data_IF_709439148098
#
_entry.id   IF_709439148098
#
_cell.length_a   1.000
_cell.length_b   1.000
_cell.length_c   1.000
_cell.angle_alpha   90.00
_cell.angle_beta   90.00
_cell.angle_gamma   90.00
#
_symmetry.space_group_name_H-M   'P 1'
#
loop_
_entity.id
_entity.type
_entity.pdbx_description
1 polymer ?
#
# COMPACT_ATOMS: atom_id res chain seq x y z
N UNK A 1 -33.05 -3.92 -5.82
CA UNK A 1 -31.85 -3.49 -5.16
C UNK A 1 -31.23 -4.86 -5.22
N UNK A 2 -29.85 -5.01 -5.60
CA UNK A 2 -29.64 -6.44 -5.89
C UNK A 2 -28.07 -5.96 -4.81
N UNK A 3 -28.69 -7.10 -3.80
CA UNK A 3 -26.91 -7.38 -3.10
C UNK A 3 -26.05 -7.76 -3.51
N UNK A 4 -25.02 -6.76 -3.92
CA UNK A 4 -23.44 -7.07 -4.25
C UNK A 4 -22.95 -8.36 -3.02
N UNK A 5 -22.93 -9.65 -3.84
CA UNK A 5 -22.70 -10.45 -2.99
C UNK A 5 -20.83 -10.40 -3.16
N UNK A 6 -20.48 -9.31 -1.87
CA UNK A 6 -18.65 -9.81 -1.31
C UNK A 6 -18.13 -10.95 -1.56
N UNK A 7 -17.81 -11.20 -2.83
CA UNK A 7 -16.83 -12.40 -2.65
C UNK A 7 -15.83 -11.97 -2.24
N UNK A 8 -15.75 -12.99 -0.78
CA UNK A 8 -14.29 -12.52 0.06
C UNK A 8 -13.65 -14.14 -0.75
N UNK A 9 -12.77 -13.67 -0.87
CA UNK A 9 -11.83 -14.80 -1.59
C UNK A 9 -10.90 -15.88 -0.37
N UNK A 10 -12.21 -16.50 0.29
CA UNK A 10 -11.57 -17.11 1.34
C UNK A 10 -11.65 -16.76 2.27
N UNK A 11 -11.20 -15.31 2.62
CA UNK A 11 -10.77 -14.74 3.63
C UNK A 11 -11.73 -15.03 4.92
N UNK A 12 -11.23 -15.01 6.11
CA UNK A 12 -12.26 -15.35 7.38
C UNK A 12 -12.70 -14.13 7.49
N UNK A 13 -13.84 -13.96 7.77
CA UNK A 13 -14.65 -12.66 8.11
C UNK A 13 -13.76 -12.40 9.72
N UNK A 14 -13.43 -11.68 9.86
CA UNK A 14 -12.45 -11.12 10.95
C UNK A 14 -13.72 -9.64 11.68
N UNK A 15 -13.30 -9.48 12.56
CA UNK A 15 -13.93 -8.00 13.07
C UNK A 15 -12.98 -7.10 12.61
N UNK A 16 -13.20 -5.78 12.49
CA UNK A 16 -12.25 -4.85 11.77
C UNK A 16 -11.62 -5.10 11.05
N UNK A 17 -11.68 -5.91 10.06
CA UNK A 17 -10.67 -6.08 8.96
C UNK A 17 -11.65 -6.53 7.53
N UNK A 18 -11.27 -5.12 7.10
CA UNK A 18 -12.25 -4.70 5.81
C UNK A 18 -11.56 -4.95 4.89
N UNK A 19 -11.11 -5.91 4.02
CA UNK A 19 -9.91 -6.27 3.10
C UNK A 19 -10.96 -7.26 1.73
N UNK A 20 -10.80 -6.55 0.75
CA UNK A 20 -11.41 -7.00 -0.37
C UNK A 20 -9.82 -7.22 -1.43
N UNK A 21 -10.06 -8.82 -2.08
CA UNK A 21 -8.68 -9.14 -3.33
C UNK A 21 -9.55 -8.63 -4.50
N UNK A 22 -9.16 -8.16 -5.17
CA UNK A 22 -9.64 -8.32 -7.24
C UNK A 22 -8.14 -8.92 -7.51
N UNK A 23 -8.46 -10.21 -7.73
CA UNK A 23 -7.79 -11.37 -8.21
C UNK A 23 -7.83 -11.30 -10.11
N UNK A 24 -6.39 -10.87 -10.46
CA UNK A 24 -5.98 -10.60 -12.27
C UNK A 24 -6.40 -9.16 -12.48
N UNK A 25 -6.84 -8.84 -11.24
CA UNK A 25 -7.79 -7.21 -11.44
C UNK A 25 -6.89 -6.21 -12.88
N UNK A 26 -5.37 -6.34 -13.02
CA UNK A 26 -5.01 -5.65 -13.89
C UNK A 26 -4.14 -6.78 -15.19
N UNK A 27 -5.17 -6.70 -16.05
CA UNK A 27 -5.29 -7.35 -17.11
C UNK A 27 -4.19 -7.39 -18.36
N UNK A 28 -2.95 -5.64 -18.10
CA UNK A 28 -1.92 -5.82 -19.16
C UNK A 28 -0.82 -6.07 -18.30
N UNK A 29 -0.72 -6.42 -17.09
CA UNK A 29 0.55 -6.44 -15.90
C UNK A 29 1.55 -6.57 -15.93
N UNK A 30 1.81 -7.99 -16.94
CA UNK A 30 3.08 -8.11 -18.14
C UNK A 30 3.64 -6.86 -18.75
N UNK A 31 2.98 -6.24 -19.79
CA UNK A 31 3.45 -4.78 -19.71
C UNK A 31 3.90 -3.57 -19.09
N UNK A 32 2.81 -3.75 -17.58
CA UNK A 32 2.68 -2.31 -17.09
C UNK A 32 4.27 -2.89 -15.60
N UNK A 33 4.35 -3.65 -15.79
CA UNK A 33 5.80 -4.16 -14.66
C UNK A 33 6.88 -4.01 -15.54
N UNK A 34 7.69 -4.25 -16.50
CA UNK A 34 8.80 -3.51 -17.10
C UNK A 34 8.71 -2.11 -17.30
N UNK A 35 7.61 -1.53 -17.74
CA UNK A 35 7.52 -0.30 -17.86
C UNK A 35 7.38 0.30 -16.07
N UNK A 36 6.94 0.37 -15.41
CA UNK A 36 7.04 0.48 -13.87
C UNK A 36 8.57 0.33 -13.17
N UNK A 37 9.37 -0.71 -13.66
CA UNK A 37 10.52 -0.84 -12.97
C UNK A 37 12.06 0.29 -14.03
N UNK A 38 11.48 0.33 -15.11
CA UNK A 38 12.40 1.25 -16.07
C UNK A 38 11.74 2.90 -15.94
N UNK A 39 11.15 3.43 -15.91
CA UNK A 39 10.20 4.46 -15.38
C UNK A 39 10.22 4.86 -14.20
N UNK A 40 10.24 4.29 -12.95
CA UNK A 40 10.12 4.86 -11.99
C UNK A 40 11.50 5.65 -11.21
N UNK A 41 11.23 6.84 -10.68
CA UNK A 41 12.44 7.48 -9.95
C UNK A 41 12.87 6.42 -8.74
N UNK A 42 13.35 5.43 -8.62
CA UNK A 42 13.84 4.88 -7.36
C UNK A 42 15.08 5.63 -6.70
N UNK A 43 14.42 5.60 -5.44
CA UNK A 43 15.43 5.72 -4.29
C UNK A 43 15.46 4.96 -3.22
N UNK A 44 16.23 4.55 -2.15
CA UNK A 44 16.72 3.74 -1.46
C UNK A 44 17.05 4.95 -0.03
N UNK A 45 15.92 5.13 0.19
CA UNK A 45 16.34 5.86 1.59
C UNK A 45 16.69 4.88 2.94
N UNK A 46 17.26 5.53 4.12
CA UNK A 46 17.83 5.38 5.46
C UNK A 46 16.62 5.71 6.27
N UNK A 47 16.08 4.51 7.35
CA UNK A 47 15.62 4.92 8.43
C UNK A 47 16.31 4.98 9.69
N UNK A 48 16.61 5.52 11.01
CA UNK A 48 17.24 5.83 11.81
C UNK A 48 16.81 4.46 13.08
N UNK A 49 16.89 3.47 13.33
CA UNK A 49 16.91 2.33 14.05
C UNK A 49 17.49 2.44 14.97
N UNK A 50 17.27 2.30 16.23
CA UNK A 50 18.03 2.75 17.83
C UNK A 50 19.32 3.33 17.09
N UNK A 51 19.23 4.39 16.92
CA UNK A 51 20.26 5.52 16.60
C UNK A 51 21.12 5.42 15.54
N UNK A 52 20.67 4.38 14.77
CA UNK A 52 21.49 4.15 13.85
C UNK A 52 20.89 4.28 12.10
N UNK A 53 21.64 4.60 11.38
CA UNK A 53 21.14 4.86 9.76
C UNK A 53 20.84 3.30 9.13
N UNK A 54 20.36 2.87 8.80
CA UNK A 54 20.00 1.75 8.12
C UNK A 54 19.17 2.01 6.72
N UNK A 55 19.72 1.31 5.53
CA UNK A 55 19.00 1.25 4.00
C UNK A 55 17.52 0.66 4.71
N UNK A 56 16.60 1.31 3.88
CA UNK A 56 15.27 0.37 4.22
C UNK A 56 15.44 -0.59 2.83
N UNK A 57 15.18 -1.94 3.75
CA UNK A 57 15.36 -3.18 2.49
C UNK A 57 14.32 -3.38 1.77
N UNK A 58 14.31 -1.83 0.69
CA UNK A 58 13.35 -2.08 -0.76
C UNK A 58 13.88 -0.71 -1.26
N UNK A 59 13.11 -0.44 -2.46
CA UNK A 59 13.53 0.73 -3.03
C UNK A 59 12.32 1.31 -3.46
N UNK A 60 11.90 2.91 -2.70
CA UNK A 60 10.77 3.27 -2.76
C UNK A 60 10.69 4.44 -4.28
N UNK A 61 9.98 4.96 -4.56
CA UNK A 61 9.45 6.13 -5.07
C UNK A 61 7.97 7.12 -4.65
N UNK A 62 7.80 7.83 -4.22
CA UNK A 62 6.54 8.99 -3.81
C UNK A 62 6.33 9.86 -4.66
N UNK A 63 4.42 9.77 -5.45
CA UNK A 63 4.26 10.26 -6.47
C UNK A 63 2.79 10.78 -6.31
N UNK A 64 2.26 11.76 -6.68
CA UNK A 64 1.15 12.75 -5.96
C UNK A 64 1.05 14.12 -6.50
N UNK A 65 -0.37 14.62 -6.04
CA UNK A 65 -1.01 15.78 -6.48
C UNK A 65 -0.32 16.88 -5.73
N UNK A 66 0.92 17.79 -7.00
CA UNK A 66 1.00 19.05 -6.35
C UNK A 66 0.59 19.28 -4.96
N UNK A 67 1.51 20.21 -4.20
CA UNK A 67 1.00 20.39 -2.69
C UNK A 67 0.72 19.31 -1.92
N UNK A 68 0.63 18.30 -2.08
CA UNK A 68 0.28 17.15 -0.76
C UNK A 68 1.68 16.96 -0.38
N UNK A 69 1.89 17.25 0.79
CA UNK A 69 3.14 16.51 1.81
C UNK A 69 2.86 15.47 2.48
N UNK A 70 3.71 14.46 2.76
CA UNK A 70 3.39 13.28 3.84
C UNK A 70 4.23 13.31 4.67
N UNK A 71 4.12 13.02 5.43
CA UNK A 71 4.71 12.81 6.98
C UNK A 71 5.16 11.56 6.89
N UNK A 72 6.09 10.84 6.56
CA UNK A 72 6.90 9.47 6.92
C UNK A 72 8.61 9.75 7.71
N UNK A 73 8.30 8.95 8.82
CA UNK A 73 9.32 8.84 9.68
C UNK A 73 9.95 9.77 9.84
N UNK A 74 9.08 11.06 10.17
CA UNK A 74 9.71 12.46 10.50
C UNK A 74 10.53 13.02 9.60
N UNK A 75 10.24 12.48 8.57
CA UNK A 75 10.62 13.81 7.00
C UNK A 75 9.17 14.04 6.47
N UNK A 76 9.08 15.15 5.66
CA UNK A 76 8.64 16.27 5.29
C UNK A 76 8.56 15.69 3.74
N UNK A 77 7.95 14.98 2.72
CA UNK A 77 8.43 14.74 1.48
C UNK A 77 7.16 15.29 0.47
N UNK A 78 7.98 16.00 -0.38
CA UNK A 78 7.15 16.05 -1.88
C UNK A 78 6.97 15.55 -2.64
N UNK A 79 5.83 15.00 -2.94
CA UNK A 79 5.89 14.11 -4.10
C UNK A 79 6.47 14.23 -5.18
N UNK A 80 6.84 13.45 -5.85
CA UNK A 80 6.89 13.27 -7.98
C UNK A 80 6.05 13.57 -8.07
N UNK A 81 6.07 14.53 -9.52
CA UNK A 81 4.65 14.57 -10.72
C UNK A 81 4.14 13.07 -10.81
N UNK A 82 2.73 12.89 -11.00
CA UNK A 82 2.53 11.84 -11.57
C UNK A 82 2.77 11.11 -13.15
N UNK A 83 3.37 10.28 -13.37
CA UNK A 83 3.61 9.90 -15.05
C UNK A 83 2.08 9.50 -15.31
N UNK A 84 1.74 9.37 -16.62
CA UNK A 84 0.82 9.48 -17.31
C UNK A 84 0.38 7.29 -17.36
N UNK A 85 1.23 6.57 -16.82
CA UNK A 85 0.99 5.77 -16.61
C UNK A 85 0.63 5.30 -14.96
N UNK A 86 1.44 6.22 -14.21
CA UNK A 86 0.69 5.90 -12.77
C UNK A 86 -0.72 6.51 -12.42
N UNK A 87 -1.05 7.25 -13.26
CA UNK A 87 -2.00 8.57 -13.11
C UNK A 87 -3.14 7.58 -13.81
N UNK A 88 -2.98 6.66 -14.66
CA UNK A 88 -3.88 5.90 -15.46
C UNK A 88 -4.19 4.89 -14.49
N UNK A 89 -3.22 4.17 -13.56
CA UNK A 89 -3.31 3.04 -13.04
C UNK A 89 -4.52 3.36 -11.29
N UNK A 90 -3.89 4.49 -11.08
CA UNK A 90 -4.60 5.48 -9.92
C UNK A 90 -6.04 5.18 -10.62
N UNK A 91 -6.46 5.62 -11.95
CA UNK A 91 -7.83 6.10 -11.80
C UNK A 91 -8.58 4.08 -12.12
N UNK A 92 -7.82 3.56 -12.55
CA UNK A 92 -8.16 2.29 -12.42
C UNK A 92 -8.74 1.68 -10.92
N UNK A 93 -7.90 1.82 -10.50
CA UNK A 93 -7.56 1.34 -8.22
C UNK A 93 -9.18 2.18 -8.13
N UNK A 94 -9.37 3.75 -8.46
CA UNK A 94 -10.23 4.73 -7.78
C UNK A 94 -11.37 3.80 -8.22
N UNK A 95 -11.73 4.08 -9.45
CA UNK A 95 -13.11 2.94 -9.52
C UNK A 95 -13.52 1.63 -9.16
N UNK A 96 -12.21 0.85 -8.94
CA UNK A 96 -12.86 -0.03 -8.26
C UNK A 96 -12.85 -0.17 -7.02
N UNK A 97 -12.05 0.69 -6.49
CA UNK A 97 -12.00 0.51 -4.77
C UNK A 97 -13.46 1.73 -4.09
N UNK A 98 -13.47 2.90 -5.29
CA UNK A 98 -14.68 3.90 -4.79
C UNK A 98 -14.76 5.06 -4.35
N UNK A 99 -12.95 4.93 -4.51
CA UNK A 99 -12.52 6.10 -3.68
C UNK A 99 -11.55 6.82 -4.68
N UNK A 100 -11.48 8.09 -4.37
CA UNK A 100 -9.88 9.36 -5.10
C UNK A 100 -8.92 8.99 -4.70
N UNK A 101 -7.69 9.01 -5.03
CA UNK A 101 -6.84 8.51 -4.65
C UNK A 101 -6.17 9.76 -5.37
N UNK A 102 -4.85 10.63 -4.23
CA UNK A 102 -4.16 11.48 -4.40
C UNK A 102 -2.56 11.36 -4.50
N UNK A 103 -2.30 10.34 -4.24
CA UNK A 103 -0.68 9.37 -4.19
C UNK A 103 -0.58 8.49 -4.14
N UNK A 104 0.44 8.12 -4.22
CA UNK A 104 1.26 6.50 -4.67
C UNK A 104 2.63 6.43 -3.90
N UNK A 105 2.59 5.96 -2.99
CA UNK A 105 3.68 4.95 -2.53
C UNK A 105 4.05 3.28 -3.68
N UNK A 106 4.86 3.96 -4.39
CA UNK A 106 5.96 2.43 -4.79
C UNK A 106 7.05 1.82 -4.82
N UNK A 107 6.49 0.59 -4.32
CA UNK A 107 7.96 -0.38 -3.98
C UNK A 107 8.24 -1.32 -4.75
N UNK A 108 9.64 -1.62 -4.31
CA UNK A 108 10.20 -2.47 -5.54
C UNK A 108 11.03 -3.48 -4.23
N UNK A 109 10.68 -4.44 -4.49
CA UNK A 109 11.70 -5.77 -3.80
C UNK A 109 12.01 -6.29 -4.83
N UNK A 110 13.26 -6.91 -4.46
CA UNK A 110 14.50 -6.76 -5.48
C UNK A 110 14.07 -8.38 -5.11
N UNK A 111 14.22 -8.80 -4.42
CA UNK A 111 14.22 -10.61 -4.08
C UNK A 111 13.77 -10.93 -2.52
N UNK A 112 13.66 -11.97 -1.76
CA UNK A 112 13.23 -12.01 -0.73
C UNK A 112 13.40 -11.43 0.21
N UNK A 113 15.11 -11.18 0.38
CA UNK A 113 15.60 -10.13 1.51
C UNK A 113 14.91 -8.81 1.70
N UNK A 114 14.36 -8.18 0.79
CA UNK A 114 13.60 -7.14 0.71
C UNK A 114 12.35 -7.21 1.38
N UNK A 115 11.73 -6.27 1.78
CA UNK A 115 10.93 -6.16 2.99
C UNK A 115 10.18 -4.86 4.04
N UNK A 116 8.91 -4.87 4.49
CA UNK A 116 8.26 -4.26 4.80
C UNK A 116 7.80 -4.71 6.61
N UNK A 117 8.43 -4.04 7.55
CA UNK A 117 8.08 -4.46 8.81
C UNK A 117 6.24 -4.20 9.33
N UNK A 118 5.57 -4.81 10.19
CA UNK A 118 4.60 -5.01 10.70
C UNK A 118 4.14 -3.10 11.07
N UNK A 119 3.19 -2.93 10.26
CA UNK A 119 2.84 -1.15 10.65
C UNK A 119 1.31 -1.57 10.26
N UNK A 120 1.01 0.01 10.01
CA UNK A 120 -0.32 0.49 9.59
C UNK A 120 0.21 1.88 8.70
N UNK A 121 -0.91 2.08 7.96
CA UNK A 121 -1.06 3.48 7.19
C UNK A 121 -2.29 4.21 8.13
N UNK A 122 -1.93 4.70 9.00
CA UNK A 122 -2.74 5.21 9.80
C UNK A 122 -2.50 6.42 10.92
N UNK A 123 -1.26 6.81 9.38
CA UNK A 123 -0.98 8.62 9.55
C UNK A 123 -2.26 9.25 9.83
N UNK A 124 -2.48 10.69 10.16
CA UNK A 124 -3.22 11.90 10.57
C UNK A 124 -3.34 11.97 9.36
N UNK A 125 -2.52 12.29 8.32
CA UNK A 125 -2.80 12.90 7.11
C UNK A 125 -3.91 11.94 6.04
N UNK A 126 -4.22 10.73 6.31
CA UNK A 126 -4.80 9.80 5.83
C UNK A 126 -6.22 9.99 6.15
N UNK A 127 -6.54 10.41 7.78
CA UNK A 127 -7.15 10.53 8.08
C UNK A 127 -8.36 9.44 9.12
N UNK A 128 -9.68 9.23 9.19
CA UNK A 128 -10.14 8.17 9.83
C UNK A 128 -10.52 7.62 8.70
N UNK A 129 -10.10 5.79 9.06
CA UNK A 129 -10.78 5.03 8.48
C UNK A 129 -10.63 4.94 6.86
N UNK A 130 -9.04 5.25 6.35
CA UNK A 130 -8.20 5.45 5.32
C UNK A 130 -9.16 4.14 4.29
N UNK A 131 -9.36 4.44 2.84
CA UNK A 131 -9.47 3.35 1.63
C UNK A 131 -7.87 3.07 1.57
N UNK A 132 -7.55 2.11 1.06
CA UNK A 132 -5.74 1.88 0.49
C UNK A 132 -5.60 0.97 -0.18
N UNK A 133 -5.94 1.51 -1.92
CA UNK A 133 -5.25 0.56 -2.71
C UNK A 133 -4.10 -0.36 -2.92
N UNK A 134 -3.42 -1.28 -2.81
CA UNK A 134 -2.40 -1.88 -3.00
C UNK A 134 -2.14 -2.97 -3.79
N UNK A 135 -1.97 -2.42 -5.09
CA UNK A 135 -1.57 -3.08 -6.36
C UNK A 135 -0.45 -3.79 -6.43
N UNK A 136 -0.19 -5.15 -7.02
CA UNK A 136 0.84 -6.35 -6.89
C UNK A 136 0.97 -6.70 -8.15
N UNK A 137 2.29 -6.19 -8.82
CA UNK A 137 3.06 -6.79 -9.92
C UNK A 137 4.71 -7.22 -9.90
N UNK A 138 4.88 -8.33 -10.19
CA UNK A 138 5.95 -9.58 -10.27
C UNK A 138 5.29 -10.37 -9.69
N UNK A 139 6.78 -10.73 -8.85
CA UNK A 139 6.70 -12.69 -7.93
C UNK A 139 5.54 -12.09 -6.92
N UNK A 140 4.49 -13.39 -6.97
CA UNK A 140 3.86 -13.49 -5.93
C UNK A 140 4.77 -13.39 -4.53
N UNK A 141 4.01 -12.60 -3.68
CA UNK A 141 4.49 -12.71 -1.85
C UNK A 141 3.44 -12.27 -0.88
N UNK A 142 3.51 -13.50 0.09
CA UNK A 142 2.96 -13.43 0.96
C UNK A 142 2.40 -12.02 2.35
N UNK A 143 1.26 -11.58 1.95
CA UNK A 143 1.07 -10.33 3.04
C UNK A 143 0.19 -10.86 4.04
N UNK A 144 0.40 -10.12 5.06
CA UNK A 144 0.44 -10.89 6.78
C UNK A 144 -0.26 -9.80 6.72
N UNK A 145 -1.15 -9.95 8.00
CA UNK A 145 -2.05 -9.27 8.39
C UNK A 145 -2.24 -9.68 9.80
N UNK A 146 -2.59 -8.89 11.01
CA UNK A 146 -2.49 -9.63 12.68
C UNK A 146 -2.94 -8.07 13.30
N UNK A 147 -3.71 -8.63 14.04
CA UNK A 147 -4.60 -7.60 15.03
C UNK A 147 -3.70 -6.92 15.94
N UNK A 148 -4.22 -5.74 16.41
CA UNK A 148 -3.13 -4.68 17.52
C UNK A 148 -3.33 -5.57 18.50
N UNK A 149 -4.58 -5.94 19.09
CA UNK A 149 -4.66 -6.43 20.11
C UNK A 149 -4.45 -7.80 20.69
N UNK A 150 -4.32 -8.38 19.47
CA UNK A 150 -3.97 -10.06 19.63
C UNK A 150 -5.24 -10.80 20.02
N UNK A 151 -6.19 -10.59 19.81
CA UNK A 151 -7.31 -11.25 20.42
C UNK A 151 -8.24 -11.92 18.79
N UNK A 152 -7.08 -11.84 17.83
CA UNK A 152 -7.70 -12.93 16.74
C UNK A 152 -6.42 -13.40 16.12
N UNK A 153 -6.71 -14.79 15.45
CA UNK A 153 -5.63 -15.13 14.58
C UNK A 153 -4.95 -14.36 13.59
N UNK A 154 -3.73 -14.49 12.91
CA UNK A 154 -3.04 -13.68 11.97
C UNK A 154 -4.03 -14.41 10.70
N UNK A 155 -4.20 -13.18 9.55
CA UNK A 155 -4.45 -13.62 8.34
C UNK A 155 -2.76 -13.54 7.38
N UNK A 156 -3.44 -14.73 5.91
CA UNK A 156 -2.19 -13.93 5.24
C UNK A 156 -2.68 -14.42 3.84
N UNK A 157 -2.24 -13.65 3.04
CA UNK A 157 -3.10 -14.17 1.80
C UNK A 157 -1.25 -13.86 0.53
N UNK A 158 -1.40 -14.57 -0.14
CA UNK A 158 -0.76 -14.65 -1.10
C UNK A 158 -1.12 -13.60 -2.57
N UNK A 159 -0.42 -12.71 -2.85
CA UNK A 159 -0.63 -11.44 -3.82
C UNK A 159 0.01 -11.88 -4.56
N UNK A 160 -0.58 -11.95 -5.92
CA UNK A 160 -0.06 -12.26 -7.35
C UNK A 160 0.03 -11.08 -8.14
N UNK A 161 0.50 -11.59 -9.38
CA UNK A 161 0.75 -10.64 -10.41
C UNK A 161 -0.54 -9.88 -10.97
N UNK A 162 -0.96 -9.14 -10.70
CA UNK A 162 -2.08 -8.31 -11.15
C UNK A 162 -3.03 -7.85 -10.18
N UNK A 163 -2.89 -8.26 -8.83
CA UNK A 163 -4.04 -8.69 -7.99
C UNK A 163 -4.06 -7.11 -7.24
N UNK A 164 -5.12 -6.51 -7.10
CA UNK A 164 -5.15 -5.33 -6.30
C UNK A 164 -6.13 -6.12 -4.73
N UNK A 165 -5.46 -5.44 -3.83
CA UNK A 165 -6.04 -5.53 -2.17
C UNK A 165 -6.43 -4.05 -2.22
N UNK A 166 -7.58 -4.28 -1.41
CA UNK A 166 -8.09 -3.01 -1.00
C UNK A 166 -8.21 -3.40 0.30
N UNK A 167 -7.83 -2.28 1.35
CA UNK A 167 -8.16 -2.14 2.59
C UNK A 167 -8.81 -0.29 3.00
N UNK A 168 -9.91 -1.28 4.09
CA UNK A 168 -10.78 0.10 4.32
C UNK A 168 -11.85 0.22 5.32
N UNK A 169 -12.67 0.57 5.81
CA UNK A 169 -13.06 0.28 7.32
C UNK A 169 -12.01 0.45 8.40
N UNK A 170 -12.17 0.12 9.33
CA UNK A 170 -11.54 -0.28 10.84
C UNK A 170 -9.83 -0.42 10.74
N UNK A 171 -9.47 -1.28 9.46
CA UNK A 171 -8.57 -2.01 9.18
C UNK A 171 -7.32 -1.06 9.55
N UNK A 172 -6.79 -0.42 9.11
CA UNK A 172 -5.61 0.73 9.44
C UNK A 172 -5.85 0.69 11.35
N UNK A 173 -6.64 1.14 11.53
CA UNK A 173 -6.66 1.26 13.21
C UNK A 173 -6.80 0.27 14.18
N UNK A 174 -7.22 -1.08 13.74
CA UNK A 174 -7.38 -2.44 14.60
C UNK A 174 -6.15 -3.58 13.76
N UNK A 175 -5.80 -3.07 12.84
CA UNK A 175 -4.71 -4.41 12.03
C UNK A 175 -3.74 -3.38 11.69
N UNK A 176 -2.58 -4.36 12.04
CA UNK A 176 -0.77 -4.16 11.10
C UNK A 176 -1.06 -5.38 10.10
N UNK A 177 -0.42 -4.64 9.26
CA UNK A 177 0.49 -5.39 7.96
C UNK A 177 1.83 -5.46 7.66
N UNK A 178 2.75 -6.50 7.20
CA UNK A 178 3.82 -6.45 6.52
C UNK A 178 3.60 -7.64 5.38
N UNK A 179 5.18 -7.18 4.99
CA UNK A 179 6.03 -8.34 3.74
C UNK A 179 6.81 -8.80 4.28
N UNK A 180 6.99 -9.84 4.80
CA UNK A 180 7.88 -10.85 5.80
C UNK A 180 9.06 -11.13 4.70
N UNK A 181 10.30 -11.13 4.89
CA UNK A 181 11.22 -11.20 4.34
C UNK A 181 11.47 -13.33 3.85
N UNK A 182 11.48 -13.55 2.93
CA UNK A 182 11.79 -14.87 2.19
C UNK A 182 12.97 -15.71 2.25
N UNK A 183 13.37 -16.88 2.43
CA UNK A 183 14.05 -17.61 2.27
C UNK A 183 14.18 -18.23 0.86
N UNK A 184 13.04 -18.71 0.28
CA UNK A 184 12.55 -19.12 -0.72
C UNK A 184 13.13 -17.71 -2.17
N UNK A 185 13.38 -18.76 -3.18
CA UNK A 185 13.88 -17.80 -4.06
C UNK A 185 12.48 -17.12 -4.67
N UNK A 186 12.54 -15.63 -4.89
CA UNK A 186 11.64 -15.33 -5.33
C UNK A 186 11.87 -14.17 -6.40
N UNK A 187 11.24 -13.63 -7.32
CA UNK A 187 11.90 -12.33 -8.83
C UNK A 187 11.66 -11.28 -7.88
N UNK A 188 11.72 -10.35 -8.91
CA UNK A 188 10.89 -8.80 -8.34
C UNK A 188 9.90 -8.72 -8.06
N UNK A 189 9.39 -7.82 -7.09
CA UNK A 189 8.06 -7.28 -7.31
C UNK A 189 7.73 -5.89 -7.17
N UNK A 190 6.94 -4.94 -7.64
CA UNK A 190 6.34 -3.84 -7.45
C UNK A 190 4.98 -4.00 -6.62
N UNK A 191 4.96 -2.97 -5.80
CA UNK A 191 3.75 -2.46 -5.22
C UNK A 191 3.64 -1.56 -5.33
N UNK A 192 2.14 -0.77 -5.66
CA UNK A 192 1.57 0.55 -5.76
C UNK A 192 0.90 0.79 -4.70
N UNK A 193 0.96 1.53 -3.79
CA UNK A 193 0.08 1.99 -2.41
C UNK A 193 -0.55 3.09 -2.61
N UNK A 194 -1.86 3.08 -3.17
CA UNK A 194 -2.74 4.48 -3.81
C UNK A 194 -3.45 4.77 -2.09
N UNK A 195 -3.27 6.35 -1.76
CA UNK A 195 -3.93 6.54 -0.86
C UNK A 195 -4.39 8.17 -1.13
N UNK A 196 -5.50 8.26 -0.28
CA UNK A 196 -5.84 9.63 -0.16
C UNK A 196 -5.19 10.76 1.04
N UNK A 197 -4.98 11.69 0.52
CA UNK A 197 -4.30 12.76 1.71
C UNK A 197 -5.50 13.33 2.12
N UNK A 198 -5.95 13.29 3.01
CA UNK A 198 -6.71 14.63 3.48
C UNK A 198 -5.98 15.61 4.27
N UNK A 199 -5.66 16.99 3.94
CA UNK A 199 -4.96 18.33 4.54
C UNK A 199 -5.44 18.15 5.75
N UNK A 200 -4.72 18.13 7.07
CA UNK A 200 -5.02 18.02 8.31
C UNK A 200 -5.98 19.19 8.49
N UNK A 201 -6.81 19.38 8.93
CA UNK A 201 -8.23 20.53 9.36
C UNK A 201 -7.01 21.78 10.16
N UNK A 202 -6.70 23.33 9.91
CA UNK A 202 -6.31 23.85 10.57
C UNK A 202 -7.03 23.65 12.06
N UNK A 203 -5.59 23.99 12.93
CA UNK A 203 -6.27 23.91 14.35
C UNK A 203 -7.01 24.70 14.76
N UNK A 204 -8.35 24.42 15.53
CA UNK A 204 -9.65 25.02 15.57
C UNK A 204 -8.77 27.01 15.95
N UNK A 205 -9.54 27.85 16.45
CA UNK A 205 -9.38 28.54 17.84
C UNK A 205 -8.81 28.42 18.89
N UNK A 206 -7.63 28.80 19.29
CA UNK A 206 -7.22 28.41 20.83
C UNK A 206 -8.25 29.73 21.71
N UNK A 207 -8.69 28.99 22.50
CA UNK A 207 -9.25 29.54 23.15
C UNK A 207 -8.72 30.09 24.48
#
# INVERSE_FOLDING_TARGET
MAERALFHDGLPSVPGLEVEVHRGFLVDADEQFPALLEETHWSRDAIVVFGQKRPIPRMEAWYGDAGRTYGYSGRRLEPLPWTSRLAELRDRCATTAGEAFDSVLVNRYRNGDDAVGWHSDDESELGNRPVIASLSLGATRRFRLRPRDGHHDPVALDLEHGDLLVMSGSTQALWQHCLARTARPVGERVNLTFRRIISPSPPGPRD
#
